data_IF_151381449698
#
_entry.id   IF_151381449698
#
_cell.length_a   1.000
_cell.length_b   1.000
_cell.length_c   1.000
_cell.angle_alpha   90.00
_cell.angle_beta   90.00
_cell.angle_gamma   90.00
#
_symmetry.space_group_name_H-M   'P 1'
#
loop_
_entity.id
_entity.type
_entity.pdbx_description
1 polymer ?
#
# COMPACT_ATOMS: atom_id res chain seq x y z
N UNK A 1 -10.13 27.80 -8.93
CA UNK A 1 -10.17 26.55 -8.20
C UNK A 1 -8.98 25.86 -7.07
N UNK A 2 -9.35 25.26 -6.04
CA UNK A 2 -8.46 25.12 -5.11
C UNK A 2 -7.51 24.16 -5.48
N UNK A 3 -8.33 23.06 -6.52
CA UNK A 3 -7.27 22.02 -6.78
C UNK A 3 -6.48 22.05 -7.81
N UNK A 4 -6.63 23.02 -8.85
CA UNK A 4 -5.52 23.59 -9.26
C UNK A 4 -4.59 24.50 -9.14
N UNK A 5 -4.56 24.97 -8.30
CA UNK A 5 -3.98 26.05 -7.12
C UNK A 5 -2.63 25.07 -6.66
N UNK A 6 -3.30 24.35 -5.69
CA UNK A 6 -2.22 23.62 -5.24
C UNK A 6 -1.09 22.61 -6.35
N UNK A 7 -2.17 22.09 -7.15
CA UNK A 7 -1.56 21.25 -8.31
C UNK A 7 -0.26 21.77 -9.00
N UNK A 8 -0.30 23.39 -9.39
CA UNK A 8 0.47 23.94 -9.51
C UNK A 8 1.63 24.35 -9.00
N UNK A 9 1.42 24.69 -7.82
CA UNK A 9 2.23 24.78 -6.59
C UNK A 9 3.03 24.20 -6.54
N UNK A 10 2.60 22.59 -6.04
CA UNK A 10 2.98 21.55 -5.78
C UNK A 10 3.92 21.02 -6.86
N UNK A 11 3.69 21.37 -8.48
CA UNK A 11 4.67 21.35 -10.01
C UNK A 11 5.90 22.39 -9.89
N UNK A 12 5.69 23.84 -9.48
CA UNK A 12 6.17 25.04 -9.52
C UNK A 12 7.08 24.61 -8.63
N UNK A 13 6.76 24.21 -7.29
CA UNK A 13 8.04 23.78 -6.05
C UNK A 13 8.86 22.65 -6.52
N UNK A 14 8.24 21.99 -7.01
CA UNK A 14 8.82 20.62 -7.42
C UNK A 14 8.82 19.67 -6.14
N UNK A 15 7.77 19.78 -5.60
CA UNK A 15 7.65 19.22 -4.44
C UNK A 15 7.61 17.48 -4.17
N UNK A 16 8.57 17.12 -3.33
CA UNK A 16 8.78 15.51 -2.89
C UNK A 16 8.05 14.71 -2.78
N UNK A 17 6.98 15.40 -1.49
CA UNK A 17 6.09 15.17 -1.29
C UNK A 17 4.91 16.37 -0.93
N UNK A 18 3.30 15.95 -0.99
CA UNK A 18 2.50 17.00 -0.71
C UNK A 18 1.42 15.96 0.25
N UNK A 19 1.74 17.15 2.02
CA UNK A 19 0.51 16.12 2.51
C UNK A 19 -0.65 16.91 2.95
N UNK A 20 -1.63 15.72 3.01
CA UNK A 20 -3.07 16.33 2.82
C UNK A 20 -3.87 15.48 4.19
N UNK A 21 -4.40 16.73 5.45
CA UNK A 21 -5.24 16.40 6.21
C UNK A 21 -6.45 15.76 5.59
N UNK A 22 -6.97 14.59 6.27
CA UNK A 22 -8.53 14.42 5.55
C UNK A 22 -9.33 14.54 7.06
N UNK A 23 -10.45 15.03 7.04
CA UNK A 23 -11.56 14.65 7.85
C UNK A 23 -12.79 13.75 7.65
N UNK A 24 -12.88 13.32 8.89
CA UNK A 24 -13.73 12.41 8.84
C UNK A 24 -15.26 12.73 8.48
N UNK A 25 -16.57 12.41 7.61
CA UNK A 25 -17.48 12.77 7.48
C UNK A 25 -17.26 13.87 6.77
N UNK A 26 -16.72 14.39 5.75
CA UNK A 26 -17.22 14.68 4.70
C UNK A 26 -16.33 13.92 3.42
N UNK A 27 -17.39 14.03 2.52
CA UNK A 27 -17.51 13.17 1.42
C UNK A 27 -16.25 13.62 0.32
N UNK A 28 -16.63 15.08 0.41
CA UNK A 28 -15.72 16.50 -0.49
C UNK A 28 -14.25 16.05 -0.13
N UNK A 29 -13.84 15.71 1.10
CA UNK A 29 -12.24 15.84 1.15
C UNK A 29 -11.30 14.90 0.65
N UNK A 30 -12.19 13.81 0.94
CA UNK A 30 -11.32 12.33 0.03
C UNK A 30 -11.24 12.66 -1.18
N UNK A 31 -12.42 13.24 -2.28
CA UNK A 31 -12.45 13.32 -3.18
C UNK A 31 -11.17 14.40 -3.91
N UNK A 32 -11.07 15.43 -2.83
CA UNK A 32 -9.83 16.19 -2.91
C UNK A 32 -8.53 15.54 -3.40
N UNK A 33 -8.41 14.76 -1.93
CA UNK A 33 -6.91 14.29 -1.88
C UNK A 33 -6.81 13.36 -2.70
N UNK A 34 -7.44 12.53 -3.30
CA UNK A 34 -7.77 11.88 -4.49
C UNK A 34 -7.13 12.39 -6.04
N UNK A 35 -7.83 13.36 -5.92
CA UNK A 35 -7.52 13.90 -7.35
C UNK A 35 -6.03 14.97 -7.11
N UNK A 36 -6.05 15.47 -6.33
CA UNK A 36 -4.93 16.01 -6.17
C UNK A 36 -3.42 15.19 -6.40
N UNK A 37 -3.64 13.85 -5.72
CA UNK A 37 -2.87 12.62 -5.73
C UNK A 37 -2.69 12.33 -7.58
N UNK A 38 -3.61 12.56 -8.11
CA UNK A 38 -4.13 11.61 -9.22
C UNK A 38 -2.60 12.98 -10.34
N UNK A 39 -3.07 14.20 -10.30
CA UNK A 39 -2.17 15.11 -10.85
C UNK A 39 -0.85 15.73 -10.34
N UNK A 40 -0.85 15.35 -9.44
CA UNK A 40 0.75 15.85 -8.39
C UNK A 40 1.87 14.15 -9.34
N UNK A 41 3.06 14.83 -9.26
CA UNK A 41 4.14 13.58 -9.43
C UNK A 41 4.90 13.21 -7.86
N UNK A 42 4.83 14.02 -6.84
CA UNK A 42 5.02 13.92 -5.53
C UNK A 42 4.38 12.91 -5.42
N UNK A 43 5.02 11.98 -4.26
CA UNK A 43 4.82 11.08 -3.64
C UNK A 43 3.44 12.19 -2.49
N UNK A 44 2.88 11.54 -1.61
CA UNK A 44 1.42 12.14 -0.80
C UNK A 44 1.23 11.10 0.12
N UNK A 45 1.07 11.64 1.48
CA UNK A 45 0.95 11.47 2.63
C UNK A 45 -0.74 12.00 2.76
N UNK A 46 -1.33 10.83 2.92
CA UNK A 46 -2.74 11.60 3.69
C UNK A 46 -2.85 11.22 5.10
N UNK A 47 -3.02 12.43 5.92
CA UNK A 47 -3.44 12.37 7.53
C UNK A 47 -5.22 12.08 7.68
N UNK A 48 -5.27 11.00 8.13
CA UNK A 48 -7.08 11.45 9.05
C UNK A 48 -6.94 12.19 9.80
N UNK A 49 -8.06 12.57 10.71
CA UNK A 49 -8.25 13.43 12.09
C UNK A 49 -7.89 12.66 12.85
N UNK A 50 -8.43 11.27 12.79
CA UNK A 50 -7.95 10.41 13.53
C UNK A 50 -6.32 9.70 13.81
N UNK A 51 -6.10 10.10 13.27
CA UNK A 51 -4.11 9.60 13.30
C UNK A 51 -3.58 9.20 14.50
N UNK A 52 -2.96 8.40 14.94
CA UNK A 52 -2.16 8.61 16.14
C UNK A 52 -1.21 9.43 15.58
N UNK A 53 -0.23 10.00 16.86
CA UNK A 53 1.27 10.56 16.81
C UNK A 53 2.16 9.86 17.15
N UNK A 54 2.19 8.79 16.64
CA UNK A 54 3.48 7.68 16.23
C UNK A 54 3.89 7.23 15.77
N UNK A 55 4.96 6.68 15.66
CA UNK A 55 5.21 5.88 14.31
C UNK A 55 5.95 4.30 14.76
N UNK A 56 5.61 3.19 15.30
CA UNK A 56 5.96 2.29 15.58
C UNK A 56 6.15 1.15 14.68
N UNK A 57 5.07 1.21 13.92
CA UNK A 57 4.74 0.15 12.52
C UNK A 57 4.09 0.61 11.36
N UNK A 58 5.18 0.05 10.30
CA UNK A 58 4.72 0.33 9.03
C UNK A 58 4.17 -0.88 8.36
N UNK A 59 2.99 -0.33 7.53
CA UNK A 59 2.38 -1.88 6.94
C UNK A 59 2.62 -1.37 5.38
N UNK A 60 3.36 -2.34 4.52
CA UNK A 60 3.27 -2.33 2.77
C UNK A 60 2.96 -3.20 2.22
N UNK A 61 1.70 -3.01 1.31
CA UNK A 61 1.08 -4.07 0.67
C UNK A 61 2.05 -4.23 -0.30
N UNK A 62 2.39 -5.79 -0.81
CA UNK A 62 2.89 -6.15 -1.58
C UNK A 62 1.93 -6.82 -3.10
N UNK A 63 2.23 -6.50 -4.27
CA UNK A 63 1.78 -7.19 -5.04
C UNK A 63 2.55 -7.56 -6.69
N UNK A 64 4.20 -7.23 -5.64
CA UNK A 64 5.36 -7.76 -6.50
C UNK A 64 5.43 -6.66 -8.12
N UNK A 65 4.95 -5.59 -8.08
CA UNK A 65 4.82 -4.69 -8.68
C UNK A 65 6.13 -3.41 -8.45
N UNK A 66 6.31 -3.32 -9.61
CA UNK A 66 7.99 -2.05 -9.43
C UNK A 66 6.93 -1.33 -8.79
N UNK A 67 5.83 -0.78 -8.67
CA UNK A 67 5.32 0.28 -7.46
C UNK A 67 5.41 0.10 -5.87
N UNK A 68 4.87 -1.52 -5.83
CA UNK A 68 4.91 -2.32 -4.44
C UNK A 68 6.49 -2.25 -3.93
N UNK A 69 7.99 -1.99 -4.75
CA UNK A 69 9.35 -2.10 -4.79
C UNK A 69 9.41 -0.41 -4.19
N UNK A 70 8.98 0.33 -5.06
CA UNK A 70 9.23 2.07 -4.01
C UNK A 70 8.89 1.83 -2.70
N UNK A 71 7.23 1.11 -2.44
CA UNK A 71 6.67 1.12 -1.27
C UNK A 71 7.81 0.82 -0.54
N UNK A 72 8.32 0.05 -0.64
CA UNK A 72 9.05 -1.21 0.39
C UNK A 72 10.19 -0.65 0.51
N UNK A 73 10.97 0.32 -0.37
CA UNK A 73 12.33 1.54 -0.31
C UNK A 73 12.32 2.41 0.81
N UNK A 74 11.16 2.62 0.46
CA UNK A 74 10.59 3.84 0.98
C UNK A 74 10.02 3.85 2.63
N UNK A 75 9.76 2.93 3.00
CA UNK A 75 9.71 1.98 3.99
C UNK A 75 10.87 1.83 4.85
N UNK A 76 11.76 1.19 4.34
CA UNK A 76 13.10 1.32 4.74
C UNK A 76 14.21 2.21 4.74
N UNK A 77 13.84 3.32 3.81
CA UNK A 77 14.42 4.29 4.13
C UNK A 77 13.68 5.34 5.29
N UNK A 78 12.52 5.28 5.44
CA UNK A 78 12.00 5.84 6.81
C UNK A 78 12.67 4.97 7.92
N UNK A 79 12.92 3.50 8.37
CA UNK A 79 12.90 3.04 9.17
C UNK A 79 14.63 3.82 9.48
N UNK A 80 15.31 3.62 8.92
CA UNK A 80 16.90 3.64 8.50
C UNK A 80 17.31 5.25 9.31
N UNK A 81 16.44 6.63 9.10
CA UNK A 81 16.02 7.64 9.65
C UNK A 81 15.33 7.61 10.57
N UNK A 82 14.14 7.09 11.07
CA UNK A 82 14.31 6.87 12.35
C UNK A 82 14.49 6.81 13.76
N UNK A 83 14.22 7.72 14.66
CA UNK A 83 15.15 7.62 15.64
C UNK A 83 14.19 6.24 17.08
N UNK A 84 13.64 5.85 16.77
CA UNK A 84 13.03 4.41 17.39
C UNK A 84 12.94 3.45 16.57
N UNK A 85 13.15 2.45 16.68
CA UNK A 85 12.64 1.31 16.45
C UNK A 85 11.47 1.41 15.38
N UNK A 86 10.90 0.64 13.68
CA UNK A 86 9.87 0.48 13.09
C UNK A 86 9.97 -0.58 12.75
N UNK A 87 8.71 -1.44 13.25
CA UNK A 87 8.65 -2.55 12.91
C UNK A 87 7.95 -2.19 11.18
N UNK A 88 8.67 -2.81 10.43
CA UNK A 88 8.23 -3.02 9.04
C UNK A 88 6.99 -4.40 8.56
N UNK A 89 6.14 -4.41 8.26
CA UNK A 89 4.89 -5.70 7.95
C UNK A 89 4.72 -5.87 6.48
N UNK A 90 5.25 -6.30 5.58
CA UNK A 90 4.97 -6.64 4.30
C UNK A 90 3.64 -7.73 3.99
N UNK A 91 2.31 -7.51 3.40
CA UNK A 91 1.26 -8.09 3.01
C UNK A 91 1.18 -7.97 1.69
N UNK A 92 0.79 -9.45 1.65
CA UNK A 92 0.21 -9.90 -0.05
C UNK A 92 -1.40 -10.38 0.25
N UNK A 93 -2.58 -9.68 -0.26
CA UNK A 93 -3.99 -10.33 -0.37
C UNK A 93 -3.24 -11.46 -1.96
N UNK A 94 -3.94 -12.30 -1.54
CA UNK A 94 -3.88 -13.80 -2.64
C UNK A 94 -5.47 -14.23 -2.41
N UNK A 95 -5.84 -14.84 -3.86
CA UNK A 95 -7.06 -15.28 -4.07
C UNK A 95 -6.62 -17.09 -3.96
N UNK A 96 -7.69 -17.69 -4.17
CA UNK A 96 -7.08 -18.87 -4.18
C UNK A 96 -8.09 -19.44 -5.55
N UNK A 97 -7.28 -20.24 -6.31
CA UNK A 97 -7.40 -20.27 -7.94
C UNK A 97 -9.24 -21.03 -7.47
N UNK A 98 -9.84 -20.94 -8.66
CA UNK A 98 -10.81 -21.41 -8.80
C UNK A 98 -11.00 -22.69 -9.41
N UNK A 99 -11.21 -23.76 -8.91
CA UNK A 99 -10.69 -25.05 -8.76
C UNK A 99 -12.30 -25.52 -9.76
N UNK A 100 -12.80 -25.07 -9.88
CA UNK A 100 -14.44 -26.03 -10.47
C UNK A 100 -14.32 -25.58 -12.53
N UNK A 101 -13.18 -24.64 -12.60
CA UNK A 101 -12.98 -24.95 -14.09
C UNK A 101 -11.57 -25.78 -14.30
N UNK A 102 -10.99 -26.62 -13.70
CA UNK A 102 -10.05 -27.52 -14.10
C UNK A 102 -10.47 -28.47 -13.35
N UNK A 103 -10.36 -30.00 -13.50
CA UNK A 103 -10.24 -31.64 -12.84
C UNK A 103 -9.19 -31.49 -11.79
N UNK A 104 -8.88 -30.58 -11.34
CA UNK A 104 -7.89 -30.82 -9.99
C UNK A 104 -8.95 -31.70 -8.80
N UNK A 105 -7.89 -32.75 -8.94
CA UNK A 105 -8.32 -34.42 -8.03
C UNK A 105 -7.30 -34.05 -6.64
N UNK A 106 -6.95 -32.93 -6.31
CA UNK A 106 -6.52 -32.40 -5.10
C UNK A 106 -7.51 -32.22 -4.04
N UNK A 107 -6.85 -31.53 -2.59
CA UNK A 107 -7.93 -31.59 -1.60
C UNK A 107 -8.14 -29.97 -1.50
N UNK A 108 -9.16 -28.81 -1.65
CA UNK A 108 -8.86 -27.70 -1.13
C UNK A 108 -7.63 -27.54 0.21
N UNK A 109 -7.38 -28.00 0.96
CA UNK A 109 -6.69 -27.70 2.22
C UNK A 109 -5.09 -28.40 0.94
N UNK A 110 -4.72 -29.08 0.62
CA UNK A 110 -3.40 -29.26 -0.14
C UNK A 110 -3.32 -28.20 -1.63
N UNK A 111 -4.69 -27.47 -1.84
CA UNK A 111 -4.20 -26.80 -2.88
C UNK A 111 -4.01 -25.53 -2.55
N UNK A 112 -4.71 -25.08 -1.13
CA UNK A 112 -4.17 -24.13 -0.42
C UNK A 112 -2.66 -23.74 0.02
N UNK A 113 -1.79 -24.98 0.66
CA UNK A 113 -0.63 -24.85 0.82
C UNK A 113 0.29 -24.83 -0.25
N UNK A 114 0.08 -25.17 -1.14
CA UNK A 114 0.67 -24.78 -3.02
C UNK A 114 0.65 -23.50 -3.07
N UNK A 115 -0.68 -23.04 -3.39
CA UNK A 115 -0.41 -21.13 -2.77
C UNK A 115 -0.15 -20.80 -2.30
N UNK A 116 -0.20 -21.31 -0.65
CA UNK A 116 0.28 -20.12 0.19
C UNK A 116 1.94 -20.61 0.29
N UNK A 117 2.70 -21.46 -0.31
CA UNK A 117 3.89 -22.02 -0.73
C UNK A 117 4.87 -20.89 -1.42
N UNK A 118 4.04 -21.34 -3.24
CA UNK A 118 4.58 -20.37 -3.55
C UNK A 118 4.37 -18.62 -3.67
N UNK A 119 3.14 -18.46 -2.87
CA UNK A 119 3.64 -16.93 -2.10
C UNK A 119 4.45 -16.38 -1.65
N UNK A 120 4.93 -17.45 -0.31
CA UNK A 120 5.70 -17.56 0.56
C UNK A 120 7.30 -17.48 -0.08
N UNK A 121 7.38 -18.15 -1.39
CA UNK A 121 8.35 -18.14 -1.98
C UNK A 121 8.96 -16.85 -2.88
N UNK A 122 7.64 -16.68 -4.05
CA UNK A 122 7.52 -15.22 -4.16
C UNK A 122 8.07 -14.20 -3.50
N UNK A 123 7.68 -13.89 -2.19
CA UNK A 123 8.10 -13.02 -0.96
C UNK A 123 9.55 -12.57 -1.10
N UNK A 124 10.15 -13.77 -0.61
CA UNK A 124 11.70 -14.12 -0.63
C UNK A 124 12.24 -14.11 -1.42
N UNK A 125 11.76 -14.64 -2.85
CA UNK A 125 12.20 -13.97 -3.75
C UNK A 125 12.30 -11.60 -4.11
N UNK A 126 11.18 -11.37 -3.75
CA UNK A 126 11.00 -10.37 -3.53
C UNK A 126 11.91 -9.42 -2.53
N UNK A 127 11.95 -9.96 -1.65
CA UNK A 127 12.67 -8.95 -0.25
C UNK A 127 14.26 -9.30 -0.37
N UNK A 128 14.67 -10.69 -0.87
CA UNK A 128 16.00 -10.90 -1.10
C UNK A 128 16.41 -9.96 -2.27
N UNK A 129 15.19 -9.46 -3.37
CA UNK A 129 15.83 -8.56 -4.21
C UNK A 129 15.78 -7.09 -3.84
N UNK A 130 15.18 -7.06 -3.20
CA UNK A 130 14.77 -5.21 -2.79
C UNK A 130 14.84 -4.82 -1.07
N UNK A 131 14.91 -5.94 -0.11
CA UNK A 131 15.46 -4.99 1.18
C UNK A 131 17.16 -5.09 1.00
N UNK A 132 17.77 -4.80 0.30
CA UNK A 132 19.05 -4.38 0.96
C UNK A 132 19.65 -4.78 1.58
N UNK A 133 19.62 -5.93 2.10
CA UNK A 133 19.80 -6.65 3.14
C UNK A 133 19.31 -6.89 4.77
N UNK A 134 17.88 -6.37 4.69
CA UNK A 134 17.38 -6.54 5.61
C UNK A 134 15.72 -7.04 5.77
N UNK A 135 16.09 -8.22 4.96
CA UNK A 135 14.74 -8.87 4.49
C UNK A 135 14.48 -9.65 5.52
N UNK A 136 15.28 -10.43 6.89
CA UNK A 136 15.14 -10.80 7.94
C UNK A 136 14.32 -10.43 9.24
N UNK A 137 14.38 -8.71 9.01
CA UNK A 137 14.07 -7.66 9.90
C UNK A 137 12.64 -7.25 9.35
N UNK A 138 11.87 -7.83 8.11
CA UNK A 138 11.01 -7.70 7.48
C UNK A 138 9.69 -8.99 7.75
N UNK A 139 8.82 -8.65 8.59
CA UNK A 139 7.80 -9.56 8.82
C UNK A 139 6.64 -9.47 7.36
N UNK A 140 6.16 -10.65 7.37
CA UNK A 140 5.71 -11.00 5.68
C UNK A 140 4.06 -11.69 6.44
N UNK A 141 3.05 -11.61 5.80
CA UNK A 141 1.99 -12.15 6.22
C UNK A 141 1.07 -12.01 4.60
N UNK A 142 0.70 -13.06 4.39
CA UNK A 142 -0.46 -13.72 3.59
C UNK A 142 -2.01 -13.75 3.75
N UNK A 143 -2.50 -12.99 3.12
CA UNK A 143 -4.14 -12.68 3.43
C UNK A 143 -4.67 -13.04 2.65
N UNK A 144 -5.62 -14.06 2.50
CA UNK A 144 -6.71 -15.44 1.69
C UNK A 144 -7.65 -14.19 1.54
N UNK A 145 -8.08 -13.45 0.30
CA UNK A 145 -8.88 -13.27 0.09
C UNK A 145 -10.81 -14.00 -0.37
N UNK A 146 -11.09 -14.25 0.41
CA UNK A 146 -12.76 -15.13 -0.26
C UNK A 146 -13.73 -13.62 -0.59
N UNK A 147 -13.89 -12.96 -0.50
CA UNK A 147 -14.52 -11.60 -0.56
C UNK A 147 -14.08 -10.69 -1.53
N UNK A 148 -14.80 -9.77 -2.91
CA UNK A 148 -14.11 -8.62 -3.23
C UNK A 148 -13.80 -7.45 -2.33
N UNK A 149 -12.53 -7.01 -2.97
CA UNK A 149 -12.24 -5.71 -2.36
C UNK A 149 -11.08 -5.85 -1.38
N UNK A 150 -10.13 -6.10 -2.01
CA UNK A 150 -8.34 -6.12 -1.39
C UNK A 150 -7.87 -5.04 -0.25
N UNK A 151 -8.51 -3.92 -0.70
CA UNK A 151 -8.21 -2.65 0.13
C UNK A 151 -8.57 -2.97 1.63
N UNK A 152 -9.73 -3.53 2.08
CA UNK A 152 -10.37 -3.98 2.84
C UNK A 152 -10.00 -4.89 3.86
N UNK A 153 -9.39 -5.96 3.04
CA UNK A 153 -8.54 -6.87 3.75
C UNK A 153 -7.01 -6.24 4.62
N UNK A 154 -6.28 -5.53 3.56
CA UNK A 154 -5.01 -4.74 3.75
C UNK A 154 -5.54 -3.64 5.40
N UNK A 155 -6.89 -2.95 5.35
CA UNK A 155 -7.50 -2.00 6.46
C UNK A 155 -7.31 -3.22 7.85
N UNK A 156 -8.60 -4.16 7.67
CA UNK A 156 -8.43 -4.82 8.46
C UNK A 156 -7.53 -5.36 9.28
N UNK A 157 -6.28 -6.05 8.58
CA UNK A 157 -4.90 -6.27 8.66
C UNK A 157 -4.29 -4.91 9.81
N UNK A 158 -4.21 -3.90 8.75
CA UNK A 158 -3.49 -2.64 9.62
C UNK A 158 -4.12 -2.47 10.76
N UNK A 159 -5.23 -2.70 11.20
CA UNK A 159 -6.42 -2.05 12.14
C UNK A 159 -5.95 -3.28 13.21
N UNK A 160 -6.37 -4.52 13.42
CA UNK A 160 -5.66 -5.45 13.98
C UNK A 160 -4.30 -5.79 14.37
N UNK A 161 -3.31 -5.21 13.69
CA UNK A 161 -2.03 -5.25 14.05
C UNK A 161 -1.29 -4.15 14.49
N UNK A 162 -2.18 -2.84 15.23
CA UNK A 162 -2.16 -2.00 15.60
C UNK A 162 -0.91 -0.95 14.48
N UNK A 163 -1.04 -1.13 13.11
CA UNK A 163 -0.61 -0.55 12.43
C UNK A 163 -0.71 1.27 12.11
N UNK A 164 0.92 2.01 12.57
CA UNK A 164 0.12 3.70 12.47
C UNK A 164 0.79 3.83 11.57
N UNK A 165 1.29 3.04 10.49
CA UNK A 165 1.53 3.92 8.52
C UNK A 165 1.19 2.35 7.62
N UNK A 166 0.26 3.29 6.81
CA UNK A 166 0.41 2.30 5.52
C UNK A 166 1.36 3.05 4.58
N UNK A 167 1.94 2.23 3.77
CA UNK A 167 3.01 2.59 2.76
C UNK A 167 2.20 1.79 1.42
N UNK A 168 2.33 2.59 0.06
CA UNK A 168 1.52 1.53 -1.10
C UNK A 168 1.77 2.45 -2.04
N UNK A 169 1.75 1.58 -2.73
CA UNK A 169 1.93 2.17 -4.30
C UNK A 169 1.17 3.01 -4.84
N UNK A 170 1.08 3.92 -5.71
CA UNK A 170 0.04 4.34 -6.33
C UNK A 170 -0.47 3.49 -7.47
N UNK A 171 0.28 2.93 -8.11
CA UNK A 171 -0.37 1.71 -9.06
C UNK A 171 0.14 0.59 -8.72
N UNK A 172 -0.61 -0.50 -8.89
CA UNK A 172 0.03 -1.99 -9.33
C UNK A 172 0.17 -2.88 -10.31
N UNK A 173 0.07 -3.96 -11.33
CA UNK A 173 0.40 -4.25 -12.45
C UNK A 173 -0.10 -3.73 -13.62
N UNK A 174 -1.61 -2.37 -13.34
CA UNK A 174 -2.25 -2.13 -14.56
C UNK A 174 -1.19 -1.34 -15.39
N UNK A 175 -1.62 -1.68 -16.53
CA UNK A 175 -0.69 -0.77 -17.36
C UNK A 175 -0.86 0.17 -18.52
N UNK A 176 -2.27 0.66 -17.75
CA UNK A 176 -2.82 1.87 -17.74
C UNK A 176 -2.02 2.94 -17.49
N UNK A 177 -1.11 3.61 -18.39
CA UNK A 177 -0.32 4.24 -17.92
C UNK A 177 -0.89 6.14 -18.02
N UNK A 178 -2.16 6.73 -17.79
CA UNK A 178 -1.98 7.84 -17.67
C UNK A 178 -3.09 7.89 -16.66
N UNK A 179 -2.96 8.81 -15.87
CA UNK A 179 -2.76 9.66 -14.79
C UNK A 179 -3.76 8.69 -13.35
N UNK A 180 -3.93 7.41 -13.55
CA UNK A 180 -4.75 6.91 -12.95
C UNK A 180 -4.29 6.31 -11.52
N UNK A 181 -4.95 6.23 -10.14
CA UNK A 181 -4.27 5.54 -8.88
C UNK A 181 -4.66 4.32 -9.33
N UNK A 182 -4.02 3.69 -8.72
CA UNK A 182 -4.45 2.21 -8.91
C UNK A 182 -5.65 1.97 -7.53
N UNK A 183 -6.98 1.02 -8.37
CA UNK A 183 -7.96 0.70 -7.32
C UNK A 183 -7.77 0.29 -6.37
N UNK A 184 -7.35 -0.41 -5.37
CA UNK A 184 -6.73 -0.98 -4.60
C UNK A 184 -6.14 0.75 -3.63
N UNK A 185 -5.14 1.13 -3.69
CA UNK A 185 -4.98 2.84 -3.54
C UNK A 185 -6.31 3.69 -3.56
N UNK A 186 -6.82 3.60 -4.72
CA UNK A 186 -7.90 4.74 -4.89
C UNK A 186 -9.21 3.93 -3.57
N UNK A 187 -9.18 2.85 -3.31
CA UNK A 187 -10.63 2.28 -2.26
C UNK A 187 -9.74 2.66 -1.12
N UNK A 188 -8.69 1.99 -1.02
CA UNK A 188 -8.29 2.34 0.32
C UNK A 188 -8.19 3.92 1.00
N UNK A 189 -7.49 4.69 0.07
CA UNK A 189 -7.97 6.29 0.40
C UNK A 189 -9.31 6.88 1.06
N UNK A 190 -10.27 6.05 0.23
CA UNK A 190 -11.67 6.47 0.82
C UNK A 190 -12.45 5.29 1.49
N UNK A 191 -11.80 4.70 2.18
CA UNK A 191 -12.35 3.99 3.37
C UNK A 191 -11.45 3.55 4.61
N UNK A 192 -10.22 4.42 4.56
CA UNK A 192 -9.12 4.49 5.75
C UNK A 192 -9.76 6.16 6.36
N UNK A 193 -9.99 5.75 7.27
CA UNK A 193 -10.23 6.85 8.16
C UNK A 193 -9.89 6.98 9.63
N UNK A 194 -8.39 6.17 10.15
CA UNK A 194 -7.53 6.17 11.25
C UNK A 194 -6.13 6.27 10.80
N UNK A 195 -5.81 5.18 9.43
CA UNK A 195 -4.27 5.06 9.60
C UNK A 195 -3.78 6.24 8.44
N UNK A 196 -2.64 6.77 8.47
CA UNK A 196 -2.04 7.86 8.16
C UNK A 196 -1.26 6.97 6.57
N UNK A 197 -1.79 7.52 5.32
CA UNK A 197 -1.28 6.68 4.32
C UNK A 197 -0.58 7.13 2.96
N UNK A 198 0.82 6.81 2.97
CA UNK A 198 1.48 7.05 2.16
C UNK A 198 1.43 6.33 1.02
N UNK A 199 1.47 7.64 -0.14
CA UNK A 199 1.45 6.92 -1.21
C UNK A 199 2.80 7.05 -2.18
N UNK A 200 2.82 6.50 -2.61
CA UNK A 200 4.82 6.64 -3.47
C UNK A 200 4.32 6.03 -4.71
N UNK A 201 5.24 7.22 -6.00
CA UNK A 201 5.00 6.96 -6.96
C UNK A 201 6.36 6.96 -7.47
N UNK A 202 6.36 6.25 -8.68
CA UNK A 202 7.50 5.87 -9.18
C UNK A 202 8.06 7.22 -9.80
N UNK A 203 9.66 7.15 -9.56
CA UNK A 203 10.80 8.51 -9.45
C UNK A 203 11.07 8.35 -10.89
N UNK A 204 10.86 9.15 -11.88
CA UNK A 204 11.04 8.76 -12.94
C UNK A 204 12.55 9.54 -13.54
#
# INVERSE_FOLDING_TARGET
NPLEELVRDAIDINSDLVVIGQRNGIEQHGILARNLIRKVNSNALVVPEKARHRLRSILVPIDFSAHSVEALRTALAIRRRWSEPVRIVCVNVYDMPNTSLYRIHQSPEDLKKVVEEDRAAAFRTFLNNYADGEEDQIETALLERSQPGTASYIIDYARKEDIDLVIIGAKGHSKVELLLLGSVTEKLLSTNDQIPTLVVKEQR
#
